data_IF_007311799633
#
_entry.id   IF_007311799633
#
_cell.length_a   1.000
_cell.length_b   1.000
_cell.length_c   1.000
_cell.angle_alpha   90.00
_cell.angle_beta   90.00
_cell.angle_gamma   90.00
#
_symmetry.space_group_name_H-M   'P 1'
#
loop_
_entity.id
_entity.type
_entity.pdbx_description
1 polymer ?
#
# COMPACT_ATOMS: atom_id res chain seq x y z
N UNK A 1 -3.22 21.28 17.01
CA UNK A 1 -3.35 19.87 17.05
C UNK A 1 -4.14 19.13 16.28
N UNK A 2 -4.00 18.99 15.17
CA UNK A 2 -4.84 18.18 14.09
C UNK A 2 -5.91 17.33 14.18
N UNK A 3 -7.42 17.81 14.77
CA UNK A 3 -8.35 17.03 14.99
C UNK A 3 -9.50 16.29 14.72
N UNK A 4 -9.15 17.07 12.93
CA UNK A 4 -10.16 16.31 12.04
C UNK A 4 -9.58 16.01 11.03
N UNK A 5 -10.68 14.81 10.82
CA UNK A 5 -9.99 13.50 10.08
C UNK A 5 -11.23 13.37 8.41
N UNK A 6 -10.69 13.59 7.33
CA UNK A 6 -11.65 14.10 6.23
C UNK A 6 -11.37 12.85 5.45
N UNK A 7 -10.32 11.36 5.77
CA UNK A 7 -10.51 9.87 5.12
C UNK A 7 -11.36 9.36 5.17
N UNK A 8 -11.22 9.15 6.96
CA UNK A 8 -12.32 7.75 6.83
C UNK A 8 -13.49 8.17 7.54
N UNK A 9 -14.70 7.38 6.90
CA UNK A 9 -15.80 7.37 7.51
C UNK A 9 -16.02 7.37 9.43
N UNK A 10 -16.89 7.92 9.62
CA UNK A 10 -17.64 8.17 11.24
C UNK A 10 -17.38 6.88 11.41
N UNK A 11 -17.80 5.56 11.48
CA UNK A 11 -17.96 4.44 12.60
C UNK A 11 -16.30 3.78 12.57
N UNK A 12 -15.45 3.90 11.76
CA UNK A 12 -13.88 3.76 11.50
C UNK A 12 -13.00 4.49 12.55
N UNK A 13 -13.67 5.72 12.00
CA UNK A 13 -12.62 6.88 13.27
C UNK A 13 -13.16 6.67 14.72
N UNK A 14 -14.34 6.17 14.89
CA UNK A 14 -15.03 6.01 16.23
C UNK A 14 -14.62 4.81 16.54
N UNK A 15 -14.42 3.48 15.98
CA UNK A 15 -13.28 2.57 16.39
C UNK A 15 -12.27 2.92 16.79
N UNK A 16 -11.33 3.37 15.68
CA UNK A 16 -9.46 3.53 16.09
C UNK A 16 -9.68 4.14 17.23
N UNK A 17 -10.30 5.53 17.39
CA UNK A 17 -10.29 6.32 18.76
C UNK A 17 -10.74 5.50 20.07
N UNK A 18 -11.56 4.42 19.85
CA UNK A 18 -11.77 3.37 21.35
C UNK A 18 -10.61 2.33 21.06
N UNK A 19 -10.08 1.90 20.00
CA UNK A 19 -8.90 0.97 20.33
C UNK A 19 -7.82 1.67 20.20
N UNK A 20 -7.73 2.66 20.25
CA UNK A 20 -5.90 3.66 20.72
C UNK A 20 -6.18 4.07 22.47
N UNK A 21 -7.31 3.63 22.44
CA UNK A 21 -7.32 4.12 23.99
C UNK A 21 -6.48 2.60 25.12
N UNK A 22 -6.25 1.97 24.41
CA UNK A 22 -5.61 0.91 24.82
C UNK A 22 -3.76 0.80 24.84
N UNK A 23 -3.62 1.67 23.90
CA UNK A 23 -2.47 2.17 24.11
C UNK A 23 -1.22 2.93 25.24
N UNK A 24 -0.15 2.72 25.71
CA UNK A 24 0.13 3.29 27.28
C UNK A 24 1.01 4.33 26.29
N UNK A 25 1.18 5.73 27.01
CA UNK A 25 2.16 6.63 26.70
C UNK A 25 2.44 7.58 25.76
N UNK A 26 0.84 7.54 25.08
CA UNK A 26 0.42 7.77 24.11
C UNK A 26 0.69 9.51 24.32
N UNK A 27 1.01 10.57 23.61
CA UNK A 27 1.50 11.82 23.19
C UNK A 27 0.19 13.13 23.18
N UNK A 28 -0.80 12.21 22.26
CA UNK A 28 -2.23 12.99 22.01
C UNK A 28 -2.89 12.39 22.79
N UNK A 29 -3.95 13.20 23.18
CA UNK A 29 -4.97 12.62 24.04
C UNK A 29 -6.63 13.00 23.48
N UNK A 30 -6.32 13.89 22.87
CA UNK A 30 -7.98 14.29 22.15
C UNK A 30 -8.41 13.32 21.11
N UNK A 31 -9.41 13.11 20.98
CA UNK A 31 -10.03 12.31 19.99
C UNK A 31 -10.12 12.71 18.76
N UNK A 32 -9.88 12.13 17.55
CA UNK A 32 -10.22 12.29 16.13
C UNK A 32 -11.74 12.14 15.93
N UNK A 33 -12.02 13.55 14.99
CA UNK A 33 -13.28 13.68 14.56
C UNK A 33 -13.53 13.37 13.36
N UNK A 34 -14.60 12.61 12.78
CA UNK A 34 -14.69 12.51 11.40
C UNK A 34 -15.39 13.64 10.73
N UNK A 35 -14.67 14.11 9.91
CA UNK A 35 -15.58 15.15 9.00
C UNK A 35 -16.48 14.74 7.54
N UNK A 36 -16.45 12.96 7.34
CA UNK A 36 -17.41 11.92 6.31
C UNK A 36 -18.03 12.41 6.29
N UNK A 37 -19.15 12.75 5.43
CA UNK A 37 -20.58 12.51 5.56
C UNK A 37 -20.96 11.09 5.73
N UNK A 38 -20.03 10.35 5.55
CA UNK A 38 -20.40 8.87 5.44
C UNK A 38 -20.17 7.84 6.48
N UNK A 39 -21.42 7.28 7.28
CA UNK A 39 -21.34 6.30 8.37
C UNK A 39 -20.06 5.53 8.59
N UNK A 40 -19.89 5.00 7.63
CA UNK A 40 -19.14 3.74 6.83
C UNK A 40 -19.11 2.15 8.02
N UNK A 41 -18.64 1.64 7.67
CA UNK A 41 -18.97 0.20 8.25
C UNK A 41 -17.83 -0.52 9.16
N UNK A 42 -17.97 -1.20 10.16
CA UNK A 42 -16.84 -2.24 11.29
C UNK A 42 -17.81 -2.94 11.09
N UNK A 43 -16.99 -4.15 10.70
CA UNK A 43 -17.27 -5.48 11.15
C UNK A 43 -16.24 -6.40 11.73
N UNK A 44 -16.52 -6.75 13.06
CA UNK A 44 -15.54 -7.42 14.25
C UNK A 44 -15.80 -8.97 13.86
N UNK A 45 -15.45 -9.97 13.08
CA UNK A 45 -15.76 -11.32 13.24
C UNK A 45 -14.75 -11.97 14.72
N UNK A 46 -14.97 -12.64 15.36
CA UNK A 46 -14.47 -13.56 16.29
C UNK A 46 -14.85 -14.62 15.78
N UNK A 47 -13.56 -15.75 15.14
CA UNK A 47 -13.09 -17.09 15.73
C UNK A 47 -12.82 -17.82 16.31
N UNK A 48 -13.11 -18.95 16.86
CA UNK A 48 -12.55 -20.16 17.51
C UNK A 48 -11.73 -20.88 16.91
N UNK A 49 -11.40 -20.80 15.57
CA UNK A 49 -10.28 -21.67 14.88
C UNK A 49 -9.32 -20.41 14.37
N UNK A 50 -7.83 -21.29 14.26
CA UNK A 50 -6.56 -21.08 14.46
C UNK A 50 -6.74 -20.62 12.30
N UNK A 51 -7.68 -21.14 11.31
CA UNK A 51 -8.10 -20.87 10.62
C UNK A 51 -8.76 -19.66 9.91
N UNK A 52 -8.19 -18.91 9.62
CA UNK A 52 -9.33 -17.50 9.44
C UNK A 52 -9.44 -17.10 7.66
N UNK A 53 -7.97 -17.84 7.10
CA UNK A 53 -8.06 -17.59 5.80
C UNK A 53 -9.27 -17.68 4.95
N UNK A 54 -10.08 -18.58 4.72
CA UNK A 54 -11.34 -18.91 4.42
C UNK A 54 -12.64 -18.25 4.92
N UNK A 55 -13.06 -17.74 5.88
CA UNK A 55 -13.88 -17.03 6.21
C UNK A 55 -13.21 -15.97 5.78
N UNK A 56 -12.52 -14.85 5.57
CA UNK A 56 -11.97 -14.02 5.26
C UNK A 56 -11.94 -13.55 3.79
N UNK A 57 -11.90 -14.53 3.06
CA UNK A 57 -11.85 -14.77 1.87
C UNK A 57 -13.18 -15.05 1.48
N UNK A 58 -14.16 -15.97 1.92
CA UNK A 58 -15.93 -15.81 1.88
C UNK A 58 -16.70 -14.27 1.60
N UNK A 59 -16.09 -13.73 2.94
CA UNK A 59 -16.18 -12.38 3.06
C UNK A 59 -15.97 -11.52 2.02
N UNK A 60 -14.95 -11.53 1.58
CA UNK A 60 -14.82 -10.78 0.41
C UNK A 60 -15.30 -11.24 -0.78
N UNK A 61 -15.39 -11.93 -1.43
CA UNK A 61 -16.12 -12.30 -2.28
C UNK A 61 -17.94 -12.13 -2.07
N UNK A 62 -18.18 -12.09 -1.19
CA UNK A 62 -19.55 -11.83 -0.96
C UNK A 62 -19.75 -10.18 -0.50
N UNK A 63 -18.75 -9.16 -0.62
CA UNK A 63 -18.76 -7.84 -1.01
C UNK A 63 -18.34 -7.04 -2.13
N UNK A 64 -19.38 -7.15 -2.71
CA UNK A 64 -19.45 -6.68 -4.17
C UNK A 64 -19.48 -5.12 -4.38
N UNK A 65 -18.68 -4.81 -3.68
CA UNK A 65 -18.45 -3.09 -3.31
C UNK A 65 -17.46 -2.95 -4.67
N UNK A 66 -17.54 -1.58 -5.30
CA UNK A 66 -16.61 -1.13 -6.83
C UNK A 66 -15.67 -0.51 -6.14
N UNK A 67 -14.85 -0.55 -4.79
CA UNK A 67 -14.00 0.21 -4.26
C UNK A 67 -12.74 -0.61 -4.16
N UNK A 68 -11.08 0.42 -4.12
CA UNK A 68 -10.26 -0.53 -3.86
C UNK A 68 -10.17 -1.22 -2.27
N UNK A 69 -9.84 -2.75 -2.82
CA UNK A 69 -10.07 -3.90 -1.71
C UNK A 69 -8.54 -3.62 -1.18
N UNK A 70 -8.13 -4.04 0.20
CA UNK A 70 -6.97 -4.62 1.34
C UNK A 70 -7.02 -5.49 1.54
N UNK A 71 -6.95 -6.71 2.10
CA UNK A 71 -5.99 -7.52 2.68
C UNK A 71 -5.01 -6.94 3.62
N UNK A 72 -5.02 -6.88 4.91
CA UNK A 72 -3.96 -6.50 5.79
C UNK A 72 -3.56 -7.79 6.61
N UNK A 73 -2.21 -8.28 6.87
CA UNK A 73 -1.62 -9.10 7.30
C UNK A 73 -0.55 -8.89 8.62
N UNK A 74 -0.43 -9.62 9.08
CA UNK A 74 0.83 -9.32 10.15
C UNK A 74 1.81 -9.71 9.66
N UNK A 75 2.43 -10.89 8.61
CA UNK A 75 3.65 -11.53 8.22
C UNK A 75 3.18 -11.69 7.20
N UNK A 76 4.45 -11.67 5.97
CA UNK A 76 4.83 -11.69 4.86
C UNK A 76 4.03 -13.35 4.27
N UNK A 77 4.52 -14.26 5.31
CA UNK A 77 3.58 -15.48 4.78
C UNK A 77 2.25 -16.12 4.82
N UNK A 78 1.77 -14.89 5.73
CA UNK A 78 0.10 -14.98 5.29
C UNK A 78 -0.20 -14.42 4.34
N UNK A 79 0.45 -12.85 3.88
CA UNK A 79 0.44 -12.26 2.97
C UNK A 79 0.21 -13.18 1.33
N UNK A 80 1.34 -13.95 1.73
CA UNK A 80 1.49 -15.05 0.32
C UNK A 80 0.66 -16.13 0.12
N UNK A 81 0.28 -16.60 1.44
CA UNK A 81 -0.81 -17.70 1.81
C UNK A 81 -1.90 -17.37 1.23
N UNK A 82 -2.71 -16.03 1.21
CA UNK A 82 -3.72 -15.19 0.97
C UNK A 82 -4.26 -15.12 -0.23
N UNK A 83 -2.59 -14.23 -1.21
CA UNK A 83 -2.71 -14.75 -2.57
C UNK A 83 -3.10 -15.09 -3.19
N UNK A 84 -2.49 -16.91 -2.83
CA UNK A 84 -2.31 -17.73 -3.39
C UNK A 84 -4.10 -18.51 -3.19
N UNK A 85 -4.56 -18.35 -2.10
CA UNK A 85 -6.13 -18.79 -2.01
C UNK A 85 -7.24 -17.59 -2.59
N UNK A 86 -6.78 -16.41 -2.73
CA UNK A 86 -7.74 -15.48 -3.20
C UNK A 86 -7.62 -15.46 -5.39
N UNK A 87 -6.62 -16.08 -5.40
CA UNK A 87 -6.53 -16.54 -7.30
C UNK A 87 -6.85 -17.63 -6.92
N UNK A 88 -7.12 -18.74 -6.43
CA UNK A 88 -7.79 -20.00 -6.15
C UNK A 88 -9.30 -19.84 -6.67
N UNK A 89 -9.78 -18.55 -5.94
CA UNK A 89 -11.64 -18.38 -5.94
C UNK A 89 -11.15 -17.45 -6.97
N UNK A 90 -10.57 -16.69 -8.06
CA UNK A 90 -11.02 -16.88 -9.40
C UNK A 90 -10.42 -15.13 -8.89
N UNK A 91 -10.23 -14.48 -7.94
CA UNK A 91 -10.06 -12.63 -7.36
C UNK A 91 -8.49 -12.68 -8.13
N UNK A 92 -8.56 -11.56 -9.07
CA UNK A 92 -7.13 -10.90 -9.19
C UNK A 92 -6.70 -10.55 -8.17
N UNK A 93 -5.60 -11.10 -7.60
CA UNK A 93 -4.63 -10.65 -6.41
C UNK A 93 -3.53 -9.99 -6.57
N UNK A 94 -3.34 -8.61 -5.89
CA UNK A 94 -1.52 -8.63 -5.99
C UNK A 94 -1.21 -8.26 -4.33
N UNK A 95 -0.02 -9.02 -4.33
CA UNK A 95 0.55 -8.47 -3.10
C UNK A 95 2.07 -7.27 -3.50
N UNK A 96 1.29 -6.71 -2.40
CA UNK A 96 2.65 -5.03 -2.08
C UNK A 96 3.80 -6.29 -1.19
N UNK A 97 4.89 -6.55 -1.87
CA UNK A 97 6.14 -6.86 -1.62
C UNK A 97 6.75 -4.88 -1.33
N UNK A 98 7.08 -4.80 -0.11
CA UNK A 98 8.19 -3.63 -0.02
C UNK A 98 9.41 -4.60 -0.15
N UNK A 99 10.11 -4.10 -0.99
CA UNK A 99 11.63 -4.73 -1.20
C UNK A 99 12.39 -3.59 -0.32
N UNK A 100 12.42 -4.34 1.24
CA UNK A 100 13.19 -3.45 2.38
C UNK A 100 14.34 -3.42 1.81
N UNK A 101 15.09 -2.05 2.10
CA UNK A 101 16.25 -1.71 1.97
C UNK A 101 16.81 -1.86 0.05
N UNK A 102 15.57 -2.11 -0.77
CA UNK A 102 15.81 -1.98 -2.37
C UNK A 102 15.34 -0.48 -2.58
N UNK A 103 16.11 0.36 -3.27
CA UNK A 103 15.34 1.73 -3.76
C UNK A 103 15.11 1.86 -5.24
N UNK A 104 14.33 2.18 -5.67
CA UNK A 104 13.75 2.33 -6.92
C UNK A 104 14.67 2.78 -7.62
N UNK A 105 15.96 4.06 -7.50
CA UNK A 105 17.09 3.90 -8.19
C UNK A 105 18.10 2.89 -8.27
N UNK A 106 17.91 1.57 -7.70
CA UNK A 106 18.91 0.62 -7.73
C UNK A 106 18.74 -0.24 -8.47
N UNK A 107 17.34 -0.02 -9.24
CA UNK A 107 17.10 -0.93 -10.09
C UNK A 107 17.51 -0.81 -11.60
N UNK A 108 18.64 -1.61 -12.25
CA UNK A 108 19.50 -2.09 -13.49
C UNK A 108 18.72 -0.94 -14.51
N UNK A 109 17.62 -0.96 -14.85
CA UNK A 109 16.70 -0.61 -15.65
C UNK A 109 16.94 1.07 -15.41
N UNK A 110 16.76 1.70 -14.05
CA UNK A 110 16.65 3.00 -13.69
C UNK A 110 17.73 3.48 -13.95
N UNK A 111 19.06 2.59 -13.87
CA UNK A 111 21.08 3.31 -13.61
C UNK A 111 20.81 3.05 -15.13
N UNK A 112 20.80 2.69 -15.55
CA UNK A 112 21.00 2.44 -17.39
C UNK A 112 20.26 3.51 -18.00
N UNK A 113 19.17 3.84 -17.21
CA UNK A 113 18.60 4.58 -18.63
C UNK A 113 18.77 6.40 -17.76
N UNK A 114 19.18 6.43 -16.58
CA UNK A 114 19.93 7.20 -16.15
C UNK A 114 21.51 7.55 -16.81
N UNK A 115 22.63 6.22 -17.06
CA UNK A 115 23.40 6.20 -17.61
C UNK A 115 23.72 6.77 -18.80
N UNK A 116 22.52 6.46 -20.13
CA UNK A 116 22.58 6.84 -21.62
C UNK A 116 22.05 8.62 -21.28
N UNK A 117 21.57 9.10 -20.25
CA UNK A 117 21.08 10.59 -20.48
C UNK A 117 22.19 11.08 -20.04
N UNK A 118 23.40 10.78 -19.20
CA UNK A 118 24.20 11.65 -18.26
C UNK A 118 25.36 11.52 -19.71
N UNK A 119 25.91 10.33 -20.40
CA UNK A 119 26.41 9.82 -21.09
C UNK A 119 26.22 11.60 -22.57
N UNK A 120 25.04 11.74 -22.84
CA UNK A 120 24.43 12.96 -23.96
C UNK A 120 24.47 14.17 -23.51
N UNK A 121 24.37 13.97 -22.11
CA UNK A 121 24.07 15.32 -21.47
C UNK A 121 25.26 16.28 -21.22
N UNK A 122 25.18 17.42 -21.52
CA UNK A 122 26.63 18.41 -21.30
C UNK A 122 25.54 19.73 -20.39
N UNK A 123 24.71 19.54 -20.28
CA UNK A 123 23.88 20.69 -19.64
C UNK A 123 23.09 20.53 -18.73
N UNK A 124 22.39 21.30 -17.87
CA UNK A 124 21.27 20.71 -16.77
C UNK A 124 19.97 20.21 -16.93
N UNK A 125 19.74 21.00 -18.63
CA UNK A 125 18.32 20.23 -19.25
C UNK A 125 18.78 19.28 -20.06
N UNK A 126 18.00 18.23 -20.15
CA UNK A 126 18.02 17.01 -21.26
C UNK A 126 16.96 17.84 -22.54
N UNK A 127 17.79 17.49 -23.93
CA UNK A 127 16.69 17.40 -25.02
C UNK A 127 16.39 16.35 -25.17
N UNK A 128 14.95 16.28 -25.67
CA UNK A 128 14.14 15.88 -25.98
C UNK A 128 14.63 14.28 -26.81
N UNK A 129 15.52 14.75 -27.93
CA UNK A 129 16.17 13.60 -28.40
C UNK A 129 17.30 12.87 -27.84
N UNK A 130 17.87 13.37 -26.74
CA UNK A 130 18.87 12.73 -25.72
C UNK A 130 17.84 11.75 -24.56
N UNK A 131 16.55 12.32 -24.41
CA UNK A 131 15.11 11.91 -23.76
C UNK A 131 15.29 10.36 -24.21
N UNK A 132 14.45 10.43 -25.78
CA UNK A 132 13.69 9.76 -25.94
C UNK A 132 14.94 8.32 -26.84
N UNK A 133 16.02 9.01 -27.07
CA UNK A 133 17.16 7.91 -27.41
C UNK A 133 17.60 6.93 -25.91
N UNK A 134 17.81 7.63 -24.86
CA UNK A 134 17.92 6.97 -23.55
C UNK A 134 16.67 6.04 -23.62
N UNK A 135 15.10 6.19 -23.52
CA UNK A 135 13.91 5.38 -23.72
C UNK A 135 13.95 4.39 -24.41
N UNK A 136 14.55 4.68 -25.58
CA UNK A 136 14.69 3.65 -27.11
C UNK A 136 15.59 2.67 -26.43
N UNK A 137 17.05 2.98 -25.98
CA UNK A 137 18.01 1.75 -25.59
C UNK A 137 17.96 0.93 -24.31
N UNK A 138 17.30 2.02 -23.64
CA UNK A 138 17.19 0.93 -22.26
C UNK A 138 15.93 0.08 -22.23
N UNK A 139 14.68 0.36 -22.95
CA UNK A 139 13.92 -0.65 -23.25
C UNK A 139 14.13 -1.47 -24.23
N UNK A 140 14.63 -1.31 -25.55
CA UNK A 140 15.57 -2.43 -26.10
C UNK A 140 16.21 -3.72 -25.41
N UNK A 141 17.26 -2.66 -24.38
CA UNK A 141 18.12 -3.57 -23.46
C UNK A 141 17.36 -4.47 -22.56
N UNK A 142 16.25 -3.76 -22.39
CA UNK A 142 15.31 -4.82 -21.08
C UNK A 142 14.28 -5.54 -21.51
N UNK A 143 13.99 -5.22 -22.42
CA UNK A 143 12.68 -6.02 -23.26
C UNK A 143 12.29 -7.31 -22.63
N UNK A 144 12.77 -8.23 -22.10
CA UNK A 144 12.53 -9.33 -20.85
C UNK A 144 12.28 -8.99 -19.31
N UNK A 145 12.65 -7.39 -19.36
CA UNK A 145 12.27 -7.77 -18.27
C UNK A 145 11.34 -7.22 -17.41
N UNK A 146 10.53 -7.90 -16.60
CA UNK A 146 9.24 -7.97 -16.31
C UNK A 146 9.53 -6.31 -15.22
N UNK A 147 10.60 -6.13 -14.80
CA UNK A 147 10.76 -5.24 -13.43
C UNK A 147 10.95 -3.88 -14.74
N UNK A 148 10.94 -3.71 -16.01
CA UNK A 148 11.03 -2.96 -17.08
C UNK A 148 9.39 -1.83 -16.93
N UNK A 149 8.49 -1.99 -16.36
CA UNK A 149 7.01 -1.57 -16.59
C UNK A 149 7.14 -0.41 -15.11
N UNK A 150 7.97 -0.77 -14.61
CA UNK A 150 7.81 0.26 -13.47
C UNK A 150 9.19 1.62 -13.77
N UNK A 151 9.89 1.36 -14.86
CA UNK A 151 10.80 2.87 -14.99
C UNK A 151 9.80 3.35 -16.15
N UNK A 152 8.83 2.54 -17.08
CA UNK A 152 8.06 3.34 -17.93
C UNK A 152 7.05 4.07 -17.44
N UNK A 153 6.36 3.59 -16.26
CA UNK A 153 5.56 4.19 -15.84
C UNK A 153 6.11 5.50 -14.53
N UNK A 154 7.46 5.31 -14.34
CA UNK A 154 8.45 6.77 -13.72
C UNK A 154 8.29 7.77 -14.88
N UNK A 155 9.04 7.74 -16.43
CA UNK A 155 8.91 8.38 -17.37
C UNK A 155 7.67 8.46 -17.58
N UNK A 156 6.73 8.12 -17.71
CA UNK A 156 5.50 8.71 -18.06
C UNK A 156 4.67 9.87 -16.94
N UNK A 157 4.85 9.79 -15.30
CA UNK A 157 4.74 10.37 -14.37
C UNK A 157 5.52 11.90 -14.00
N UNK A 158 6.58 11.43 -14.75
CA UNK A 158 7.22 12.65 -14.98
C UNK A 158 7.15 13.81 -16.01
N UNK A 159 7.25 13.31 -16.99
CA UNK A 159 6.87 13.43 -18.19
C UNK A 159 5.13 14.59 -18.35
N UNK A 160 4.55 14.07 -17.72
CA UNK A 160 3.32 14.50 -17.18
C UNK A 160 3.16 16.06 -16.22
N UNK A 161 4.26 15.59 -15.20
CA UNK A 161 4.33 16.45 -14.32
C UNK A 161 5.49 17.68 -14.86
N UNK A 162 6.30 17.44 -15.84
CA UNK A 162 7.75 18.31 -16.43
C UNK A 162 7.23 18.48 -17.33
N UNK A 163 7.01 19.48 -18.08
CA UNK A 163 7.14 20.15 -19.34
C UNK A 163 8.95 20.32 -20.24
N UNK A 164 9.89 20.53 -19.35
CA UNK A 164 11.13 20.61 -19.41
C UNK A 164 11.88 20.10 -18.68
N UNK A 165 12.56 18.92 -18.84
CA UNK A 165 13.16 18.14 -18.02
C UNK A 165 14.61 18.50 -17.70
N UNK A 166 14.59 18.46 -16.45
CA UNK A 166 15.96 18.84 -16.00
C UNK A 166 16.77 17.64 -15.14
N UNK A 167 17.93 17.20 -15.55
CA UNK A 167 18.35 15.69 -15.10
C UNK A 167 18.38 15.82 -13.17
N UNK A 168 18.67 17.18 -12.89
CA UNK A 168 18.10 17.35 -11.41
C UNK A 168 17.07 16.93 -10.71
N UNK A 169 16.15 17.38 -11.63
CA UNK A 169 14.14 16.96 -11.09
C UNK A 169 14.44 15.92 -11.37
N UNK A 170 14.65 15.10 -12.58
CA UNK A 170 14.41 13.54 -12.74
C UNK A 170 15.19 12.34 -11.85
N UNK A 171 16.23 12.97 -11.16
CA UNK A 171 17.35 12.93 -10.37
C UNK A 171 16.46 12.64 -9.02
N UNK A 172 15.66 13.80 -8.46
CA UNK A 172 15.42 13.79 -7.09
C UNK A 172 13.83 13.29 -7.25
N UNK A 173 13.08 13.05 -8.75
CA UNK A 173 11.96 12.21 -8.62
C UNK A 173 12.17 10.48 -8.30
N UNK A 174 13.09 10.38 -8.75
CA UNK A 174 13.61 9.06 -8.78
C UNK A 174 14.10 8.66 -7.49
N UNK A 175 14.82 9.25 -7.05
CA UNK A 175 14.79 9.12 -5.30
C UNK A 175 14.38 9.15 -4.49
N UNK A 176 13.34 9.85 -4.51
CA UNK A 176 11.63 10.19 -3.43
C UNK A 176 10.89 9.08 -3.90
N UNK A 177 11.07 8.31 -5.16
CA UNK A 177 10.13 6.98 -5.46
C UNK A 177 10.56 6.10 -4.60
N UNK A 178 9.05 5.01 -4.74
CA UNK A 178 9.46 3.34 -4.40
C UNK A 178 8.77 3.01 -5.57
N UNK A 179 9.36 1.67 -5.82
CA UNK A 179 8.51 0.62 -6.40
C UNK A 179 7.06 0.84 -6.72
N UNK A 180 6.28 0.91 -5.27
CA UNK A 180 5.66 0.37 -5.08
C UNK A 180 4.67 1.52 -5.62
N UNK A 181 5.32 3.39 -5.85
CA UNK A 181 4.32 4.01 -6.50
C UNK A 181 3.73 3.65 -8.35
N UNK A 182 4.38 2.95 -9.02
CA UNK A 182 4.77 2.42 -9.87
C UNK A 182 4.08 1.31 -9.94
N UNK A 183 3.21 0.69 -9.15
CA UNK A 183 2.81 -0.18 -9.41
C UNK A 183 0.70 -0.14 -9.15
N UNK A 184 0.69 -0.70 -10.85
CA UNK A 184 -0.19 -0.35 -11.44
C UNK A 184 -1.26 -1.54 -10.27
N UNK A 185 -2.76 -1.06 -9.68
CA UNK A 185 -3.81 -1.58 -9.20
C UNK A 185 -5.00 -1.64 -10.23
N UNK A 186 -4.79 -0.74 -10.72
CA UNK A 186 -6.39 -0.82 -11.31
C UNK A 186 -7.41 -1.97 -12.02
N UNK A 187 -6.08 -2.97 -12.44
CA UNK A 187 -7.25 -4.27 -12.78
C UNK A 187 -6.91 -5.82 -11.54
N UNK A 188 -6.85 -5.15 -10.24
CA UNK A 188 -6.68 -5.67 -8.89
C UNK A 188 -7.99 -6.13 -8.35
N UNK A 189 -8.45 -6.58 -8.34
CA UNK A 189 -9.99 -7.21 -7.07
C UNK A 189 -9.75 -7.17 -5.67
N UNK A 190 -8.38 -7.10 -5.30
CA UNK A 190 -7.84 -7.19 -3.93
C UNK A 190 -6.28 -7.13 -4.04
N UNK A 191 -6.09 -6.38 -3.59
CA UNK A 191 -4.19 -5.64 -2.64
C UNK A 191 -4.11 -6.70 -1.65
N UNK A 192 -3.06 -7.15 -1.45
CA UNK A 192 -2.90 -8.00 -0.10
C UNK A 192 -1.65 -7.51 0.35
N UNK A 193 -1.51 -7.21 1.62
CA UNK A 193 0.12 -6.48 2.46
C UNK A 193 -0.05 -6.83 3.72
N UNK A 194 1.23 -6.30 4.26
CA UNK A 194 1.44 -6.33 5.66
C UNK A 194 1.07 -4.86 6.74
N UNK A 195 0.86 -5.43 7.30
CA UNK A 195 0.00 -4.19 8.25
C UNK A 195 1.29 -2.79 7.48
N UNK A 196 2.69 -3.31 8.07
CA UNK A 196 3.84 -2.44 7.77
C UNK A 196 3.45 -1.77 6.51
N UNK A 197 3.60 -2.61 5.49
CA UNK A 197 3.76 -2.19 4.40
C UNK A 197 2.75 -1.51 3.77
N UNK A 198 1.89 -1.25 4.32
CA UNK A 198 0.35 -0.38 4.18
C UNK A 198 0.24 1.12 4.11
N UNK A 199 1.51 0.65 5.72
CA UNK A 199 1.61 3.11 5.85
C UNK A 199 1.80 3.80 4.64
N UNK A 200 1.37 5.01 4.58
CA UNK A 200 1.12 6.09 3.65
C UNK A 200 0.15 5.80 2.52
N UNK A 201 -1.00 4.43 2.47
CA UNK A 201 -1.60 3.78 1.28
C UNK A 201 -3.22 3.76 1.98
N UNK A 202 -4.13 3.59 1.19
CA UNK A 202 -5.26 3.94 1.92
C UNK A 202 -6.37 2.95 0.80
N UNK A 203 -7.73 2.57 1.46
CA UNK A 203 -8.17 1.76 0.76
C UNK A 203 -9.83 2.12 1.05
N UNK A 204 -10.72 1.33 0.07
CA UNK A 204 -12.22 2.16 0.29
C UNK A 204 -12.74 0.64 1.72
N UNK A 205 -12.13 -0.58 1.68
CA UNK A 205 -12.19 -1.58 1.84
C UNK A 205 -11.04 -2.21 2.69
N UNK A 206 -10.91 -2.19 3.81
CA UNK A 206 -10.18 -3.10 4.55
C UNK A 206 -10.26 -4.07 5.21
N UNK A 207 -9.67 -5.51 4.66
CA UNK A 207 -9.89 -6.29 5.56
C UNK A 207 -9.10 -7.21 6.63
N UNK A 208 -8.79 -6.96 7.67
CA UNK A 208 -7.71 -7.33 8.85
C UNK A 208 -7.75 -8.98 9.59
N UNK A 209 -6.17 -9.52 8.79
CA UNK A 209 -6.56 -11.25 9.21
C UNK A 209 -5.48 -10.97 10.61
N UNK A 210 -6.00 -10.93 11.97
CA UNK A 210 -5.57 -10.77 12.97
C UNK A 210 -5.35 -12.06 13.64
N UNK A 211 -4.24 -12.89 13.68
CA UNK A 211 -4.02 -14.31 14.47
C UNK A 211 -3.51 -13.58 15.75
N UNK A 212 -3.77 -14.41 16.94
CA UNK A 212 -3.79 -14.27 18.02
C UNK A 212 -2.07 -14.29 18.19
N UNK A 213 -1.23 -12.55 18.46
CA UNK A 213 0.06 -12.52 19.06
C UNK A 213 0.03 -13.70 20.22
N UNK A 214 2.01 -13.84 20.15
CA UNK A 214 2.40 -14.99 21.18
C UNK A 214 2.52 -13.82 22.42
N UNK A 215 2.25 -12.26 22.40
CA UNK A 215 2.24 -11.45 23.57
C UNK A 215 2.00 -10.24 23.11
N UNK A 216 1.26 -9.37 24.01
CA UNK A 216 0.58 -8.34 23.41
C UNK A 216 1.32 -6.81 24.45
N UNK A 217 1.86 -6.35 22.88
CA UNK A 217 2.56 -5.14 23.72
C UNK A 217 2.07 -3.65 22.87
N UNK A 218 2.43 -2.61 23.54
CA UNK A 218 2.12 -1.18 23.17
C UNK A 218 2.48 -1.52 21.05
N UNK A 219 3.70 -1.81 20.97
CA UNK A 219 4.19 -1.91 19.42
C UNK A 219 3.00 -2.65 18.62
N UNK A 220 2.68 -3.57 18.90
CA UNK A 220 1.66 -4.39 18.56
C UNK A 220 0.22 -4.07 18.48
N UNK A 221 -0.18 -3.01 19.36
CA UNK A 221 -1.31 -2.52 19.38
C UNK A 221 -1.02 -1.16 18.38
N UNK A 222 -0.10 -0.31 18.31
CA UNK A 222 0.37 0.73 16.87
C UNK A 222 0.14 0.38 15.81
N UNK A 223 0.74 -0.50 15.65
CA UNK A 223 0.57 -1.98 14.64
C UNK A 223 -1.01 -2.00 14.11
N UNK A 224 -1.62 -2.62 14.56
CA UNK A 224 -3.13 -2.65 14.38
C UNK A 224 -3.66 -1.35 14.27
N UNK A 225 -3.71 -0.15 14.65
CA UNK A 225 -4.03 1.01 14.77
C UNK A 225 -3.79 1.24 13.49
N UNK A 226 -2.47 1.57 12.96
CA UNK A 226 -1.86 2.00 11.51
C UNK A 226 -2.69 1.03 10.26
N UNK A 227 -2.84 -0.20 10.72
CA UNK A 227 -3.85 -1.06 9.91
C UNK A 227 -5.63 -0.36 9.64
N UNK A 228 -5.80 -0.18 10.98
CA UNK A 228 -7.18 0.23 10.96
C UNK A 228 -7.38 1.58 10.55
N UNK A 229 -6.77 2.40 10.80
CA UNK A 229 -6.20 3.60 9.84
C UNK A 229 -5.93 3.57 8.46
N UNK A 230 -6.22 2.31 7.92
CA UNK A 230 -5.85 2.30 6.30
C UNK A 230 -7.57 2.10 5.77
N UNK A 231 -8.41 1.92 6.14
CA UNK A 231 -9.58 2.19 5.33
C UNK A 231 -10.51 3.55 5.96
N UNK A 232 -10.84 3.55 4.50
CA UNK A 232 -12.00 4.53 3.81
C UNK A 232 -13.56 4.58 4.44
N UNK A 233 -13.99 3.58 4.18
CA UNK A 233 -15.76 3.34 4.03
C UNK A 233 -15.35 1.97 4.78
N UNK A 234 -14.90 0.93 4.55
CA UNK A 234 -15.01 -0.19 5.37
C UNK A 234 -14.16 -0.80 6.16
N UNK A 235 -14.45 -1.62 7.13
CA UNK A 235 -13.31 -2.20 8.06
C UNK A 235 -13.48 -3.72 8.70
N UNK A 236 -13.37 -4.40 8.09
CA UNK A 236 -13.68 -6.18 8.29
C UNK A 236 -12.61 -6.66 8.72
N UNK A 237 -12.76 -7.42 10.57
CA UNK A 237 -11.31 -7.60 11.26
C UNK A 237 -11.77 -9.12 11.65
N UNK A 238 -11.04 -9.97 10.86
CA UNK A 238 -10.84 -11.69 11.64
C UNK A 238 -10.30 -11.65 12.26
N UNK A 239 -10.52 -12.10 13.38
CA UNK A 239 -9.26 -12.69 14.57
C UNK A 239 -9.83 -13.30 15.58
N UNK A 240 -9.06 -14.17 16.17
CA UNK A 240 -9.16 -15.07 17.05
C UNK A 240 -8.43 -15.18 18.76
N UNK A 241 -8.09 -13.65 18.32
CA UNK A 241 -7.43 -12.57 19.64
C UNK A 241 -8.36 -12.26 20.72
N UNK A 242 -8.52 -12.50 21.79
CA UNK A 242 -9.37 -11.94 23.04
C UNK A 242 -9.22 -10.15 22.66
N UNK A 243 -8.13 -9.84 22.13
CA UNK A 243 -7.57 -8.28 21.80
C UNK A 243 -9.50 -7.45 21.92
N UNK A 244 -9.82 -7.83 20.80
CA UNK A 244 -11.32 -6.92 20.31
C UNK A 244 -12.42 -7.55 21.00
N UNK A 245 -12.73 -8.05 22.54
CA UNK A 245 -13.32 -8.40 23.07
C UNK A 245 -14.02 -7.26 24.15
N UNK A 246 -13.50 -5.90 23.84
CA UNK A 246 -13.07 -5.05 25.07
C UNK A 246 -14.38 -4.32 24.58
#
# INVERSE_FOLDING_TARGET
EMTENYRSAQHIVNFANGFVQGIKGRFKSTPIISMSKDDGHVSLTHHTSSLLYEPLVNEIMRNKGNGTKCVLTQTNEEAVTLVALLRKHGLNSKLIQSMDGFRFWNMAEVRMFLKYIEQDTHTPLITDDVWENAKLQTFNQYTNSSSLIYLQKCIQIFEETNKAKYLTDFKEHIFESSVEDYCDLKDTDVVVSTIHKSKGREFDDVYMLITEPHYINNDVLRRYYVGITRAKQRLFVHTNSPLFDR
#
